data_IF_491409379403
#
_entry.id   IF_491409379403
#
_cell.length_a   1.000
_cell.length_b   1.000
_cell.length_c   1.000
_cell.angle_alpha   90.00
_cell.angle_beta   90.00
_cell.angle_gamma   90.00
#
_symmetry.space_group_name_H-M   'P 1'
#
loop_
_entity.id
_entity.type
_entity.pdbx_description
1 polymer ?
#
# COMPACT_ATOMS: atom_id res chain seq x y z
N UNK A 1 -4.91 -13.28 26.50
CA UNK A 1 -4.32 -12.28 25.20
C UNK A 1 -3.19 -13.60 24.23
N UNK A 2 -3.93 -13.95 23.51
CA UNK A 2 -3.25 -14.49 22.77
C UNK A 2 -1.66 -14.18 22.13
N UNK A 3 -1.17 -15.14 21.80
CA UNK A 3 0.16 -14.41 21.25
C UNK A 3 -0.48 -15.10 19.69
N UNK A 4 -0.89 -13.98 18.63
CA UNK A 4 -1.28 -14.06 17.85
C UNK A 4 0.02 -14.65 16.35
N UNK A 5 1.21 -14.34 16.96
CA UNK A 5 2.33 -14.52 16.13
C UNK A 5 2.73 -16.38 16.60
N UNK A 6 2.07 -16.99 17.32
CA UNK A 6 2.31 -18.14 17.92
C UNK A 6 1.65 -18.92 16.53
N UNK A 7 0.28 -18.43 16.28
CA UNK A 7 -0.55 -18.94 15.16
C UNK A 7 -0.22 -18.94 14.03
N UNK A 8 0.53 -18.14 13.45
CA UNK A 8 1.42 -18.12 12.48
C UNK A 8 2.56 -19.16 11.68
N UNK A 9 3.08 -19.66 12.96
CA UNK A 9 4.46 -20.41 12.71
C UNK A 9 3.84 -21.85 12.31
N UNK A 10 2.83 -21.78 13.28
CA UNK A 10 2.01 -23.64 12.78
C UNK A 10 1.79 -23.54 11.37
N UNK A 11 1.72 -22.98 10.55
CA UNK A 11 1.53 -23.32 9.38
C UNK A 11 0.22 -23.78 8.84
N UNK A 12 -0.73 -23.47 9.68
CA UNK A 12 -2.45 -24.05 9.18
C UNK A 12 -3.03 -22.90 9.49
N UNK A 13 -3.30 -21.94 8.78
CA UNK A 13 -4.28 -20.80 8.86
C UNK A 13 -4.47 -20.07 7.53
N UNK A 14 -5.86 -20.91 7.17
CA UNK A 14 -6.63 -20.71 5.40
C UNK A 14 -6.58 -19.01 5.81
N UNK A 15 -6.10 -18.37 4.85
CA UNK A 15 -5.53 -16.73 4.76
C UNK A 15 -7.29 -16.00 4.39
N UNK A 16 -8.28 -16.98 4.59
CA UNK A 16 -9.23 -16.11 3.90
C UNK A 16 -10.50 -16.31 5.66
N UNK A 17 -10.06 -17.05 6.30
CA UNK A 17 -10.85 -17.12 7.55
C UNK A 17 -10.51 -16.95 8.85
N UNK A 18 -9.44 -16.05 8.98
CA UNK A 18 -9.37 -15.23 10.32
C UNK A 18 -9.36 -14.23 10.37
N UNK A 19 -9.88 -13.59 11.43
CA UNK A 19 -10.09 -12.17 11.54
C UNK A 19 -8.82 -11.29 11.56
N UNK A 20 -7.60 -11.93 11.74
CA UNK A 20 -6.64 -11.19 12.33
C UNK A 20 -6.69 -9.77 11.24
N UNK A 21 -6.10 -8.84 11.89
CA UNK A 21 -5.88 -7.32 11.02
C UNK A 21 -4.67 -7.64 10.56
N UNK A 22 -4.69 -8.41 9.29
CA UNK A 22 -3.55 -8.57 8.24
C UNK A 22 -4.68 -8.21 6.80
N UNK A 23 -3.84 -7.12 6.23
CA UNK A 23 -4.49 -6.45 5.38
C UNK A 23 -3.89 -6.74 3.68
N UNK A 24 -5.10 -7.01 3.29
CA UNK A 24 -4.17 -7.12 1.71
C UNK A 24 -3.66 -6.14 1.05
N UNK A 25 -2.84 -5.50 1.08
CA UNK A 25 -2.32 -4.08 0.53
C UNK A 25 -1.61 -4.22 -1.21
N UNK A 26 -3.04 -3.29 -2.15
CA UNK A 26 -3.19 -3.57 -3.47
C UNK A 26 -2.45 -2.63 -3.36
N UNK A 27 -1.55 -2.54 -4.75
CA UNK A 27 -0.70 -1.65 -4.92
C UNK A 27 -0.23 -1.40 -6.54
N UNK A 28 -0.76 -0.37 -7.30
CA UNK A 28 -0.68 0.42 -8.91
C UNK A 28 0.87 0.98 -9.10
N UNK A 29 1.61 0.41 -10.16
CA UNK A 29 3.14 1.29 -10.03
C UNK A 29 2.78 1.34 -12.01
N UNK A 30 2.77 2.94 -12.31
CA UNK A 30 2.93 2.97 -13.95
C UNK A 30 1.43 3.09 -13.95
N UNK A 31 0.51 2.09 -14.08
CA UNK A 31 -0.64 1.61 -14.74
C UNK A 31 -1.54 0.69 -13.27
N UNK A 32 -2.68 0.89 -13.37
CA UNK A 32 -3.44 0.27 -12.33
C UNK A 32 -4.12 -1.21 -13.43
N UNK A 33 -3.64 -1.26 -14.33
CA UNK A 33 -4.27 -2.55 -14.91
C UNK A 33 -3.11 -3.76 -14.71
N UNK A 34 -2.64 -3.23 -13.84
CA UNK A 34 -0.98 -4.22 -13.12
C UNK A 34 -2.19 -4.19 -11.34
N UNK A 35 -2.61 -4.98 -11.52
CA UNK A 35 -3.38 -5.55 -10.18
C UNK A 35 -1.95 -6.15 -9.02
N UNK A 36 -1.54 -5.62 -8.88
CA UNK A 36 -0.80 -6.56 -8.10
C UNK A 36 -1.24 -6.11 -6.25
N UNK A 37 -0.75 -7.27 -5.60
CA UNK A 37 -1.09 -7.03 -3.99
C UNK A 37 -0.35 -8.22 -3.02
N UNK A 38 0.54 -7.31 -1.80
CA UNK A 38 0.93 -8.27 -0.87
C UNK A 38 0.28 -8.36 0.23
N UNK A 39 1.11 -9.03 1.21
CA UNK A 39 0.33 -9.15 2.31
C UNK A 39 1.55 -8.77 3.04
N UNK A 40 1.15 -7.62 3.86
CA UNK A 40 2.25 -7.13 4.95
C UNK A 40 2.14 -7.97 6.57
N UNK A 41 3.19 -9.22 6.04
CA UNK A 41 2.72 -9.90 7.58
C UNK A 41 3.89 -9.70 8.38
N UNK A 42 5.20 -9.02 7.11
CA UNK A 42 6.14 -8.32 8.90
C UNK A 42 6.23 -7.18 9.18
N UNK A 43 7.38 -6.70 9.42
CA UNK A 43 7.67 -5.10 9.61
C UNK A 43 8.70 -4.74 8.39
N UNK A 44 9.02 -5.26 7.85
CA UNK A 44 9.47 -4.75 6.55
C UNK A 44 9.03 -6.01 5.14
N UNK A 45 8.82 -5.08 4.40
CA UNK A 45 8.79 -6.34 2.88
C UNK A 45 9.45 -5.32 1.53
N UNK A 46 10.11 -6.08 1.07
CA UNK A 46 10.46 -5.70 -0.50
C UNK A 46 10.16 -5.95 -1.62
N UNK A 47 9.86 -5.53 -2.51
CA UNK A 47 8.55 -5.83 -3.60
C UNK A 47 9.55 -5.09 -5.28
N UNK A 48 9.62 -6.10 -5.83
CA UNK A 48 10.27 -5.60 -6.99
C UNK A 48 9.36 -4.94 -7.86
N UNK A 49 9.65 -3.78 -8.51
CA UNK A 49 8.76 -2.96 -9.41
C UNK A 49 9.31 -3.00 -10.78
N UNK A 50 8.97 -3.35 -11.60
CA UNK A 50 9.45 -3.36 -13.20
C UNK A 50 10.50 -1.65 -13.53
N UNK A 51 11.16 -1.55 -13.75
CA UNK A 51 11.61 0.09 -13.67
C UNK A 51 10.94 0.78 -14.99
N UNK A 52 10.33 0.72 -15.44
CA UNK A 52 9.29 1.07 -16.82
C UNK A 52 8.22 2.18 -15.83
N UNK A 53 7.88 2.26 -14.61
CA UNK A 53 6.91 2.64 -13.87
C UNK A 53 7.29 4.08 -13.52
N UNK A 54 6.62 5.08 -13.65
CA UNK A 54 7.24 6.32 -13.05
C UNK A 54 6.90 6.93 -11.71
N UNK A 55 5.61 5.94 -11.65
CA UNK A 55 5.39 6.08 -10.39
C UNK A 55 4.51 4.64 -9.37
N UNK A 56 4.44 4.90 -7.71
CA UNK A 56 3.89 3.81 -7.39
C UNK A 56 2.72 4.68 -6.38
N UNK A 57 1.91 3.67 -6.58
CA UNK A 57 0.32 3.80 -5.12
C UNK A 57 0.53 2.67 -4.51
N UNK A 58 0.57 2.68 -3.31
CA UNK A 58 0.17 1.90 -2.20
C UNK A 58 -1.47 1.82 -1.53
N UNK A 59 -2.06 0.87 -1.29
CA UNK A 59 -3.06 1.08 -0.68
C UNK A 59 -4.42 1.68 -1.41
N UNK A 60 -4.16 0.76 -2.37
CA UNK A 60 -5.22 1.65 -3.95
C UNK A 60 -6.77 1.20 -3.35
N UNK A 61 -7.69 2.25 -3.39
CA UNK A 61 -9.08 1.94 -3.44
C UNK A 61 -9.35 2.08 -1.54
N UNK A 62 -7.71 2.39 -1.06
CA UNK A 62 -8.08 2.49 0.66
C UNK A 62 -8.78 1.01 1.26
N UNK A 63 -8.10 -0.09 0.54
CA UNK A 63 -8.54 -1.21 1.02
C UNK A 63 -8.01 -1.76 2.78
N UNK A 64 -7.33 -0.92 3.39
CA UNK A 64 -6.72 -0.90 4.33
C UNK A 64 -6.68 0.21 5.35
N UNK A 65 -6.56 -0.14 6.51
CA UNK A 65 -6.67 1.25 7.34
C UNK A 65 -4.91 1.41 8.09
N UNK A 66 -4.44 1.72 6.89
CA UNK A 66 -2.75 2.53 7.52
C UNK A 66 -2.51 3.84 6.60
N UNK A 67 -1.57 4.82 6.89
CA UNK A 67 -1.05 5.57 6.08
C UNK A 67 -0.45 5.26 5.20
N UNK A 68 -0.10 6.01 3.99
CA UNK A 68 1.26 5.82 3.49
C UNK A 68 2.11 6.67 3.49
N UNK A 69 3.69 6.64 3.86
CA UNK A 69 4.44 7.40 3.79
C UNK A 69 5.39 7.54 2.64
N UNK A 70 5.46 8.54 1.53
CA UNK A 70 6.29 8.46 0.22
C UNK A 70 7.20 8.99 0.61
N UNK A 71 8.92 8.86 0.25
CA UNK A 71 9.94 8.86 0.78
C UNK A 71 9.71 10.61 -0.26
N UNK A 72 10.99 11.50 -0.80
CA UNK A 72 10.90 12.37 -1.64
C UNK A 72 10.80 12.23 -3.39
N UNK A 73 11.44 11.15 -3.33
CA UNK A 73 11.96 10.36 -5.09
C UNK A 73 10.46 10.23 -5.26
N UNK A 74 9.76 9.38 -4.44
CA UNK A 74 8.53 8.47 -4.65
C UNK A 74 7.25 9.79 -4.97
N UNK A 75 7.31 10.89 -3.76
CA UNK A 75 6.12 12.07 -3.62
C UNK A 75 6.30 13.19 -4.37
N UNK A 76 7.73 13.08 -5.33
CA UNK A 76 7.96 13.84 -6.90
C UNK A 76 7.26 13.27 -7.80
N UNK A 77 7.55 11.58 -8.42
CA UNK A 77 6.86 10.93 -9.32
C UNK A 77 5.55 10.88 -9.07
N UNK A 78 4.86 10.77 -7.94
CA UNK A 78 3.23 11.14 -7.69
C UNK A 78 2.43 11.97 -7.67
N UNK A 79 3.72 13.19 -7.72
CA UNK A 79 2.79 14.75 -7.74
C UNK A 79 2.85 15.19 -9.31
N UNK A 80 4.02 14.17 -10.50
CA UNK A 80 3.95 14.54 -11.96
C UNK A 80 2.72 13.33 -12.16
N UNK A 81 2.49 12.21 -11.87
CA UNK A 81 1.55 11.70 -11.84
C UNK A 81 -0.48 12.30 -11.56
N UNK A 82 -0.21 12.85 -10.42
CA UNK A 82 -1.37 13.95 -10.13
C UNK A 82 -1.54 14.80 -11.05
N UNK A 83 -0.65 15.60 -11.86
CA UNK A 83 -0.77 16.57 -12.39
C UNK A 83 -1.20 15.99 -13.95
N UNK A 84 -0.40 14.79 -14.72
CA UNK A 84 -1.00 14.00 -15.59
C UNK A 84 -2.75 13.33 -15.44
N UNK A 85 -2.56 13.59 -14.27
CA UNK A 85 -4.48 13.31 -14.67
C UNK A 85 -4.13 11.19 -14.81
N UNK A 86 -3.15 10.78 -13.91
CA UNK A 86 -2.62 9.28 -14.23
C UNK A 86 -3.52 8.52 -13.08
N UNK A 87 -3.96 9.26 -11.83
CA UNK A 87 -4.03 8.21 -10.85
C UNK A 87 -5.97 9.21 -10.69
N UNK A 88 -6.57 7.91 -10.02
CA UNK A 88 -7.95 7.64 -9.60
C UNK A 88 -8.51 9.04 -8.84
N UNK A 89 -9.49 9.93 -8.77
CA UNK A 89 -9.66 10.98 -8.00
C UNK A 89 -9.94 10.58 -6.53
N UNK A 90 -10.00 9.28 -6.07
CA UNK A 90 -10.28 8.99 -4.78
C UNK A 90 -8.31 8.60 -4.53
N UNK A 91 -7.76 8.18 -5.16
CA UNK A 91 -6.15 7.61 -5.05
C UNK A 91 -5.36 8.96 -4.42
N UNK A 92 -5.96 10.19 -5.58
CA UNK A 92 -5.02 11.71 -5.39
C UNK A 92 -5.42 12.08 -3.64
N UNK A 93 -6.80 12.24 -3.99
CA UNK A 93 -7.60 12.71 -2.21
C UNK A 93 -6.69 11.85 -1.02
N UNK A 94 -6.15 10.76 -1.29
CA UNK A 94 -5.86 9.72 -0.25
C UNK A 94 -4.35 10.15 0.17
N UNK A 95 -3.86 10.29 -1.35
CA UNK A 95 -2.13 10.96 -1.25
C UNK A 95 -2.20 11.99 -0.54
N UNK A 96 -3.02 13.02 -0.40
CA UNK A 96 -2.71 14.32 -0.05
C UNK A 96 -3.17 14.44 1.91
N UNK A 97 -4.17 13.44 2.12
CA UNK A 97 -5.06 13.09 3.56
C UNK A 97 -3.76 12.54 4.32
N UNK A 98 -3.23 11.77 3.63
CA UNK A 98 -2.35 10.45 4.41
C UNK A 98 -1.09 11.75 4.25
N UNK A 99 -0.06 12.72 3.30
CA UNK A 99 0.89 13.74 3.13
C UNK A 99 0.73 14.65 4.71
N UNK A 100 -0.31 15.63 4.89
CA UNK A 100 -1.31 15.97 5.62
C UNK A 100 -1.13 15.28 6.95
N UNK A 101 -1.85 14.25 6.92
CA UNK A 101 -1.96 14.00 8.08
C UNK A 101 -0.33 13.61 8.99
N UNK A 102 0.38 12.92 8.18
CA UNK A 102 1.66 12.81 8.56
C UNK A 102 2.74 14.06 8.93
N UNK A 103 2.18 15.30 7.93
CA UNK A 103 2.58 16.89 8.38
C UNK A 103 2.41 17.30 10.10
N UNK A 104 1.41 16.60 10.37
CA UNK A 104 0.53 17.14 11.43
C UNK A 104 1.18 16.31 13.01
N UNK A 105 1.59 15.07 12.43
CA UNK A 105 1.88 13.86 13.58
C UNK A 105 3.19 14.39 14.02
#
# INVERSE_FOLDING_TARGET
>A
MEDLWAALEEGSVDPKGLGSGLCQSPYAAGSYEARNSFLLLERSTSIDIDGTSPWIKINVDQTCFYRVKYDESLAYNLRSAIEGQLLSPTDRFEILDDSFALCKA
#
